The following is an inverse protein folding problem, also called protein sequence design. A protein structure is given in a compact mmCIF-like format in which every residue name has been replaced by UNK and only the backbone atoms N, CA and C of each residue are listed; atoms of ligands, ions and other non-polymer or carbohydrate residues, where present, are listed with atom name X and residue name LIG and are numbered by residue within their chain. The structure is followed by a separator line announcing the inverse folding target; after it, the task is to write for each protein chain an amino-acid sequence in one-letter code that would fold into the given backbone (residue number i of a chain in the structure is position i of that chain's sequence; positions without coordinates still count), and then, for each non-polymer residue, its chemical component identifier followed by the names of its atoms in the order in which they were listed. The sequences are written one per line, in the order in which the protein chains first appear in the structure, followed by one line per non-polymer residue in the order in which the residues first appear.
data_IF_553901239939
#
_entry.id   IF_553901239939
#
_cell.length_a   1.000
_cell.length_b   1.000
_cell.length_c   1.000
_cell.angle_alpha   90.00
_cell.angle_beta   90.00
_cell.angle_gamma   90.00
#
_symmetry.space_group_name_H-M   'P 1'
#
loop_
_entity.id
_entity.type
_entity.pdbx_description
1 polymer ?
#
# COMPACT_ATOMS: atom_id res chain seq x y z
N UNK A 1 4.14 -5.52 -12.85
CA UNK A 1 3.09 -6.08 -11.86
C UNK A 1 2.33 -6.84 -11.92
N UNK A 2 2.62 -7.89 -10.25
CA UNK A 2 2.06 -8.77 -10.07
C UNK A 2 1.56 -8.63 -9.05
N UNK A 3 1.06 -9.93 -8.44
CA UNK A 3 0.31 -10.12 -6.74
C UNK A 3 1.29 -10.38 -5.75
N UNK A 4 2.40 -9.83 -5.85
CA UNK A 4 3.36 -9.70 -4.92
C UNK A 4 3.39 -8.04 -4.17
N UNK A 5 3.80 -7.02 -5.48
CA UNK A 5 3.59 -5.77 -6.02
C UNK A 5 3.79 -5.10 -6.85
N UNK A 6 2.95 -3.64 -6.52
CA UNK A 6 2.81 -2.55 -7.71
C UNK A 6 4.21 -1.67 -7.57
N UNK A 7 4.91 -1.60 -8.57
CA UNK A 7 6.05 -0.69 -8.65
C UNK A 7 5.35 0.03 -9.23
N UNK A 8 5.72 1.49 -9.04
CA UNK A 8 5.64 3.12 -9.45
C UNK A 8 6.51 3.86 -9.93
N UNK A 9 6.15 4.32 -11.33
CA UNK A 9 6.82 5.26 -11.37
C UNK A 9 6.72 6.70 -11.36
N UNK A 10 8.01 7.64 -11.26
CA UNK A 10 7.85 8.91 -10.71
C UNK A 10 9.64 9.67 -10.29
N UNK A 11 8.96 10.87 -9.44
CA UNK A 11 10.19 11.34 -9.00
C UNK A 11 10.93 10.11 -7.58
N UNK A 12 12.17 10.34 -8.01
CA UNK A 12 12.81 9.44 -7.27
C UNK A 12 12.66 10.18 -5.30
N UNK A 13 12.64 8.68 -4.70
CA UNK A 13 12.57 9.51 -3.70
C UNK A 13 13.98 9.23 -2.64
N UNK A 14 14.44 10.01 -2.28
CA UNK A 14 15.71 10.13 -1.20
C UNK A 14 15.70 10.02 0.41
N UNK A 15 16.80 9.21 0.46
CA UNK A 15 17.25 8.36 1.89
C UNK A 15 18.06 9.59 3.30
N UNK A 16 17.98 8.96 3.56
CA UNK A 16 18.64 10.04 4.98
C UNK A 16 19.67 9.45 5.13
N UNK A 17 19.45 8.05 5.56
CA UNK A 17 20.51 7.09 6.18
C UNK A 17 21.00 5.61 5.39
N UNK A 18 19.85 6.09 4.33
CA UNK A 18 20.18 4.26 3.45
C UNK A 18 18.62 3.96 3.12
N UNK A 19 18.33 2.67 2.20
CA UNK A 19 16.71 2.36 1.85
C UNK A 19 16.81 1.02 3.14
N UNK A 20 17.80 0.67 3.48
CA UNK A 20 17.97 -0.57 4.28
C UNK A 20 17.86 -0.77 5.66
N UNK A 21 17.03 -1.61 6.62
CA UNK A 21 16.56 -1.80 7.85
C UNK A 21 16.80 -3.24 8.16
N UNK A 22 16.61 -3.16 9.98
CA UNK A 22 16.92 -4.67 10.20
C UNK A 22 15.43 -5.29 9.61
N UNK A 23 15.06 -6.67 9.00
CA UNK A 23 14.32 -6.97 8.66
C UNK A 23 12.86 -6.88 9.74
N UNK A 24 12.19 -6.88 9.27
CA UNK A 24 10.49 -6.52 10.23
C UNK A 24 9.09 -6.65 9.02
N UNK A 25 8.64 -7.19 9.95
CA UNK A 25 6.92 -7.28 9.65
C UNK A 25 6.39 -6.30 8.32
N UNK A 26 6.23 -6.79 7.47
CA UNK A 26 5.45 -6.13 6.23
C UNK A 26 3.77 -5.97 6.04
N UNK A 27 3.32 -5.33 6.61
CA UNK A 27 1.63 -5.33 6.53
C UNK A 27 1.08 -5.09 4.87
N UNK A 28 0.58 -5.66 4.46
CA UNK A 28 -0.16 -5.42 3.05
C UNK A 28 -0.36 -4.12 2.97
N UNK A 29 -0.10 -3.56 1.65
CA UNK A 29 -0.41 -2.30 1.29
C UNK A 29 0.81 -1.16 1.85
N UNK A 30 1.94 -2.15 2.46
CA UNK A 30 3.28 -1.07 2.72
C UNK A 30 3.59 -0.94 1.24
N UNK A 31 4.65 0.29 1.62
CA UNK A 31 5.26 0.84 0.31
C UNK A 31 6.71 0.89 0.43
N UNK A 32 6.81 -0.21 -0.21
CA UNK A 32 8.93 -0.10 0.46
C UNK A 32 9.17 0.96 -0.52
N UNK A 33 10.72 1.46 -0.93
CA UNK A 33 11.42 2.31 -1.76
C UNK A 33 12.72 2.01 -2.09
N UNK A 34 12.90 0.93 -2.44
CA UNK A 34 14.37 0.00 -2.89
C UNK A 34 14.69 1.00 -4.22
N UNK A 35 16.20 2.04 -4.41
CA UNK A 35 16.82 2.46 -5.36
C UNK A 35 15.98 3.69 -5.37
N UNK A 36 14.76 4.51 -4.86
CA UNK A 36 14.11 5.50 -5.18
C UNK A 36 13.09 5.60 -5.60
N UNK A 37 12.29 4.30 -6.00
CA UNK A 37 10.88 4.13 -6.62
C UNK A 37 10.67 3.48 -5.43
N UNK A 38 8.93 3.18 -5.72
CA UNK A 38 7.87 2.99 -4.32
C UNK A 38 7.32 1.90 -5.28
N UNK A 39 7.49 0.56 -4.29
CA UNK A 39 6.73 -0.72 -4.43
C UNK A 39 5.69 -0.66 -3.32
N UNK A 40 4.44 -1.08 -3.93
CA UNK A 40 2.95 -1.47 -2.99
C UNK A 40 2.89 -2.50 -3.15
N UNK A 41 3.01 -3.24 -2.32
CA UNK A 41 3.20 -4.56 -1.58
C UNK A 41 1.32 -5.19 -1.45
N UNK A 42 1.11 -6.15 -2.51
CA UNK A 42 -0.01 -6.66 -2.43
C UNK A 42 0.18 -7.99 -1.74
N UNK A 43 -1.11 -8.53 -1.84
CA UNK A 43 -1.22 -9.99 -1.13
C UNK A 43 -0.63 -11.15 -1.33
N UNK A 44 -0.07 -11.35 -2.48
CA UNK A 44 1.09 -12.63 -2.00
C UNK A 44 2.69 -12.05 -1.72
N UNK A 45 2.69 -10.63 -1.50
CA UNK A 45 3.77 -9.86 -0.76
C UNK A 45 4.76 -10.90 0.18
N UNK A 46 6.18 -10.92 0.18
CA UNK A 46 6.49 -11.42 1.64
C UNK A 46 6.21 -10.83 3.04
N UNK A 47 6.29 -11.87 3.72
CA UNK A 47 6.10 -11.80 5.61
C UNK A 47 6.68 -10.67 5.83
N UNK A 48 8.35 -10.30 6.01
CA UNK A 48 9.30 -9.90 5.97
C UNK A 48 10.59 -9.11 5.15
N UNK A 49 10.96 -8.04 5.59
CA UNK A 49 11.61 -7.52 4.47
C UNK A 49 12.64 -6.75 5.42
N UNK A 50 13.91 -6.52 4.37
CA UNK A 50 14.89 -5.53 5.13
C UNK A 50 14.66 -3.83 4.52
N UNK A 51 13.59 -3.91 3.49
CA UNK A 51 13.74 -2.46 3.03
C UNK A 51 12.41 -1.28 3.47
N UNK A 52 12.92 0.15 4.28
CA UNK A 52 12.29 1.01 4.33
C UNK A 52 10.88 1.01 3.95
N UNK A 53 9.68 1.23 4.73
CA UNK A 53 8.98 1.59 4.29
C UNK A 53 8.29 3.09 4.49
N UNK A 54 7.87 3.73 3.69
CA UNK A 54 7.67 5.29 3.96
C UNK A 54 5.96 5.16 4.28
N UNK A 55 5.29 4.28 3.93
CA UNK A 55 3.60 4.16 4.15
C UNK A 55 2.95 3.44 3.61
N UNK A 56 1.81 3.05 4.83
CA UNK A 56 1.15 1.68 4.44
C UNK A 56 -0.35 2.48 3.54
N UNK A 57 -0.75 1.86 2.42
CA UNK A 57 -1.79 1.84 2.17
C UNK A 57 -2.97 1.18 3.32
N UNK A 58 -4.35 1.68 3.51
CA UNK A 58 -5.43 0.91 4.26
C UNK A 58 -5.81 0.24 3.34
N UNK A 59 -6.46 -0.40 4.45
CA UNK A 59 -7.15 -1.67 3.57
C UNK A 59 -8.00 -1.87 2.72
N UNK A 60 -9.37 -0.75 2.93
CA UNK A 60 -9.96 -0.21 2.19
C UNK A 60 -9.43 -0.13 -0.04
N UNK A 61 -8.41 0.71 0.51
CA UNK A 61 -8.07 0.81 -0.68
C UNK A 61 -6.72 0.12 -1.78
N UNK A 62 -6.65 -1.12 -0.70
CA UNK A 62 -5.81 -2.16 -1.49
C UNK A 62 -6.84 -2.55 -2.49
N UNK A 63 -7.85 -3.14 -2.38
CA UNK A 63 -8.80 -3.60 -3.82
C UNK A 63 -8.63 -2.15 -4.67
N UNK A 64 -8.47 -0.89 -4.92
CA UNK A 64 -8.24 -0.10 -5.71
C UNK A 64 -7.22 -0.20 -6.64
N UNK A 65 -6.12 -0.28 -6.25
CA UNK A 65 -4.62 -0.53 -6.29
C UNK A 65 -4.53 -1.88 -6.78
N UNK A 66 -5.43 -2.65 -6.54
CA UNK A 66 -5.41 -4.37 -7.26
C UNK A 66 -5.94 -4.11 -8.92
N UNK A 67 -6.48 -3.20 -8.86
CA UNK A 67 -7.28 -2.96 -10.25
C UNK A 67 -6.87 -2.03 -10.97
N UNK A 68 -6.06 -1.09 -10.64
CA UNK A 68 -5.06 -0.64 -11.42
C UNK A 68 -4.58 -1.14 -12.61
N UNK A 69 -3.89 -0.89 -14.15
CA UNK A 69 -3.78 -1.26 -15.24
C UNK A 69 -2.02 -0.14 -15.47
N UNK A 70 -1.32 -1.09 -16.00
CA UNK A 70 0.55 -0.64 -16.59
C UNK A 70 -0.02 0.73 -17.14
N UNK A 71 0.48 1.64 -16.85
CA UNK A 71 0.83 2.86 -17.42
C UNK A 71 -0.78 4.24 -17.05
N UNK A 72 -1.66 3.73 -16.11
CA UNK A 72 -2.40 4.58 -15.36
C UNK A 72 -2.07 5.23 -13.56
N UNK A 73 -2.40 6.49 -13.71
CA UNK A 73 -1.74 7.06 -12.46
C UNK A 73 -1.87 7.07 -11.52
N UNK A 74 -1.19 6.86 -9.92
CA UNK A 74 -2.07 6.82 -8.87
C UNK A 74 -1.49 8.06 -8.07
N UNK A 75 -2.46 8.17 -7.23
CA UNK A 75 -2.31 9.88 -5.95
C UNK A 75 -2.25 9.65 -4.48
N UNK A 76 -1.68 9.35 -3.87
CA UNK A 76 -1.24 8.78 -2.55
C UNK A 76 -2.08 10.08 -2.11
N UNK A 77 -2.98 10.09 -1.04
CA UNK A 77 -3.58 10.86 0.15
C UNK A 77 -3.11 10.54 1.31
N UNK A 78 -2.57 11.30 2.35
CA UNK A 78 -2.26 11.20 3.51
C UNK A 78 -3.80 11.11 4.35
N UNK A 79 -3.80 10.31 5.16
CA UNK A 79 -4.94 9.98 6.14
C UNK A 79 -4.24 9.77 7.43
N UNK A 80 -5.35 9.95 8.76
CA UNK A 80 -5.00 9.75 10.00
C UNK A 80 -5.90 8.66 10.18
N UNK A 81 -4.95 8.20 11.13
CA UNK A 81 -5.70 6.58 11.77
C UNK A 81 -7.24 6.51 11.68
N UNK A 82 -7.86 8.19 12.52
CA UNK A 82 -8.84 7.68 12.91
C UNK A 82 -9.88 7.51 11.54
N UNK A 83 -9.49 8.56 10.24
CA UNK A 83 -10.09 8.39 8.80
C UNK A 83 -9.51 7.03 8.20
N UNK A 84 -8.73 6.45 8.44
CA UNK A 84 -8.81 5.05 8.29
C UNK A 84 -9.84 4.05 9.13
N UNK A 85 -9.72 4.39 9.93
CA UNK A 85 -10.93 3.63 10.41
C UNK A 85 -12.28 3.45 10.10
N UNK A 86 -12.68 5.04 10.26
CA UNK A 86 -13.50 5.22 9.68
C UNK A 86 -14.29 5.12 8.02
N UNK A 87 -13.33 4.91 7.47
CA UNK A 87 -13.34 3.86 6.06
C UNK A 87 -13.60 2.85 5.98
N UNK A 88 -12.86 2.23 7.06
CA UNK A 88 -12.94 0.93 6.85
C UNK A 88 -14.43 -0.05 7.65
N UNK A 89 -15.17 0.87 8.34
CA UNK A 89 -16.23 0.80 9.35
C UNK A 89 -17.10 1.08 7.65
N UNK A 90 -17.27 2.19 7.31
CA UNK A 90 -17.97 2.60 6.14
C UNK A 90 -18.29 1.51 5.09
N UNK A 91 -16.62 0.92 4.69
CA UNK A 91 -16.71 -0.24 3.91
C UNK A 91 -17.72 -1.64 4.00
N UNK A 92 -17.27 -1.97 5.77
CA UNK A 92 -18.16 -2.99 6.13
C UNK A 92 -19.18 -2.76 6.50
N UNK A 93 -19.84 -1.64 6.64
CA UNK A 93 -21.12 -1.23 6.34
C UNK A 93 -21.76 -1.52 5.46
N UNK A 94 -21.15 -0.96 4.00
CA UNK A 94 -21.62 -1.16 2.39
C UNK A 94 -21.97 -2.95 2.40
N UNK A 95 -20.55 -3.54 2.61
CA UNK A 95 -21.01 -4.83 2.56
C UNK A 95 -21.85 -5.91 2.92
N UNK A 96 -22.04 -5.51 4.43
CA UNK A 96 -23.28 -5.54 4.89
C UNK A 96 -24.63 -5.54 4.62
N UNK A 97 -25.05 -4.56 4.34
CA UNK A 97 -25.83 -3.68 3.51
C UNK A 97 -26.57 -4.42 2.27
N UNK A 98 -25.28 -4.88 1.53
CA UNK A 98 -25.56 -5.55 0.27
C UNK A 98 -25.53 -6.81 -0.12
N UNK A 99 -25.53 -7.22 1.42
CA UNK A 99 -25.83 -9.23 1.61
C UNK A 99 -27.02 -9.36 2.23
N UNK A 100 -27.51 -7.85 2.81
CA UNK A 100 -28.85 -8.51 3.37
C UNK A 100 -29.96 -7.63 2.19
N UNK A 101 -29.59 -7.87 1.04
CA UNK A 101 -30.68 -7.17 -0.15
C UNK A 101 -30.81 -8.33 -0.77
#
# INVERSE_FOLDING_TARGET
VDRMGYRLKGPGITYRHGHDIVSDGIPLGGIQVPGGQPIVLLVDRQSTGGYTKIATVISPDIARIGQTKPGHWIRFRRVSLAEAHALLRAEAGRWQDAILQ
#
